data_IF_148964180203
#
_entry.id   IF_148964180203
#
_cell.length_a   1.000
_cell.length_b   1.000
_cell.length_c   1.000
_cell.angle_alpha   90.00
_cell.angle_beta   90.00
_cell.angle_gamma   90.00
#
_symmetry.space_group_name_H-M   'P 1'
#
loop_
_entity.id
_entity.type
_entity.pdbx_description
1 polymer ?
#
# COMPACT_ATOMS: atom_id res chain seq x y z
N UNK A 1 -21.47 -20.50 16.26
CA UNK A 1 -20.50 -20.75 15.36
C UNK A 1 -20.95 -19.36 14.16
N UNK A 2 -19.65 -18.53 14.45
CA UNK A 2 -19.31 -16.79 14.22
C UNK A 2 -19.12 -17.33 12.95
N UNK A 3 -19.31 -16.83 11.41
CA UNK A 3 -18.88 -16.52 10.55
C UNK A 3 -17.98 -15.56 10.32
N UNK A 4 -16.80 -15.84 10.43
CA UNK A 4 -15.25 -15.09 10.24
C UNK A 4 -15.55 -14.93 8.40
N UNK A 5 -15.73 -13.69 7.77
CA UNK A 5 -15.71 -13.08 6.85
C UNK A 5 -13.99 -12.67 6.96
N UNK A 6 -13.20 -13.73 6.15
CA UNK A 6 -11.95 -12.88 5.85
C UNK A 6 -12.14 -12.68 3.83
N UNK A 7 -11.12 -11.62 3.42
CA UNK A 7 -10.97 -11.14 2.32
C UNK A 7 -9.57 -11.42 2.08
N UNK A 8 -9.82 -12.26 0.85
CA UNK A 8 -8.53 -13.22 -0.22
C UNK A 8 -7.98 -11.69 -0.52
N UNK A 9 -6.64 -11.83 -0.77
CA UNK A 9 -5.62 -11.15 -1.80
C UNK A 9 -5.71 -11.73 -2.70
N UNK A 10 -4.77 -11.28 -3.81
CA UNK A 10 -4.99 -11.64 -5.28
C UNK A 10 -3.96 -13.19 -4.84
N UNK A 11 -3.31 -13.41 -4.45
CA UNK A 11 -2.45 -14.76 -4.13
C UNK A 11 -3.19 -15.34 -3.42
N UNK A 12 -4.33 -15.37 -2.88
CA UNK A 12 -5.54 -16.32 -2.14
C UNK A 12 -4.91 -16.73 -0.26
N UNK A 13 -4.40 -15.69 -0.09
CA UNK A 13 -3.92 -15.53 1.17
C UNK A 13 -5.02 -14.84 2.13
N UNK A 14 -5.49 -15.45 3.57
CA UNK A 14 -5.95 -14.54 4.23
C UNK A 14 -5.49 -13.16 4.77
N UNK A 15 -6.45 -12.24 4.47
CA UNK A 15 -6.46 -11.17 5.19
C UNK A 15 -7.57 -10.76 5.93
N UNK A 16 -7.50 -9.73 7.35
CA UNK A 16 -8.14 -9.29 8.53
C UNK A 16 -9.37 -8.64 7.74
N UNK A 17 -10.53 -8.55 7.83
CA UNK A 17 -11.50 -7.83 7.41
C UNK A 17 -11.24 -6.41 7.18
N UNK A 18 -10.31 -5.98 8.24
CA UNK A 18 -10.26 -4.02 8.87
C UNK A 18 -8.69 -4.05 8.92
N UNK A 19 -8.21 -3.00 8.10
CA UNK A 19 -6.84 -2.58 8.85
C UNK A 19 -6.69 -2.40 9.87
N UNK A 20 -7.67 -1.92 10.69
CA UNK A 20 -7.38 -1.11 12.07
C UNK A 20 -7.60 -2.61 12.48
N UNK A 21 -7.70 -3.60 12.63
CA UNK A 21 -7.84 -4.74 12.98
C UNK A 21 -6.38 -5.70 12.86
N UNK A 22 -5.54 -5.04 12.27
CA UNK A 22 -4.41 -5.98 12.00
C UNK A 22 -3.29 -5.80 13.24
N UNK A 23 -2.40 -7.10 12.78
CA UNK A 23 -1.14 -6.99 13.59
C UNK A 23 -0.22 -6.30 13.01
N UNK A 24 0.15 -4.85 13.50
CA UNK A 24 1.96 -4.28 13.13
C UNK A 24 2.90 -5.24 13.77
N UNK A 25 4.18 -5.43 12.89
CA UNK A 25 5.41 -5.04 13.01
C UNK A 25 5.70 -3.83 13.78
N UNK A 26 6.51 -4.14 15.16
CA UNK A 26 6.61 -2.79 16.03
C UNK A 26 8.11 -2.31 14.94
N UNK A 27 8.07 -1.14 15.01
CA UNK A 27 9.09 -0.63 14.35
C UNK A 27 9.35 -0.88 12.68
N UNK A 28 8.66 -1.19 12.04
CA UNK A 28 8.09 -0.86 10.90
C UNK A 28 7.85 0.13 9.92
N UNK A 29 7.52 1.46 10.35
CA UNK A 29 6.73 2.43 10.05
C UNK A 29 7.43 2.97 8.87
N UNK A 30 6.96 3.24 7.67
CA UNK A 30 7.95 3.96 6.24
C UNK A 30 6.91 5.29 6.15
N UNK A 31 7.75 6.46 5.82
CA UNK A 31 7.31 7.73 5.62
C UNK A 31 7.34 7.48 4.10
N UNK A 32 6.13 7.71 3.27
CA UNK A 32 6.62 7.96 1.48
C UNK A 32 6.35 9.72 1.59
N UNK A 33 7.33 10.18 1.28
CA UNK A 33 7.47 11.82 1.52
C UNK A 33 6.97 12.23 -0.34
N UNK A 34 6.16 12.73 -0.62
CA UNK A 34 5.23 12.83 -2.20
C UNK A 34 5.88 14.38 -2.22
N UNK A 35 6.86 14.72 -3.07
CA UNK A 35 7.04 16.16 -3.30
C UNK A 35 6.34 16.34 -4.55
N UNK A 36 6.26 15.85 -5.23
CA UNK A 36 5.27 16.64 -6.54
C UNK A 36 4.61 15.62 -6.96
N UNK A 37 2.87 15.64 -7.46
CA UNK A 37 2.33 15.31 -8.21
C UNK A 37 2.59 14.41 -9.72
N UNK A 38 1.99 13.25 -9.77
CA UNK A 38 2.25 12.34 -10.62
C UNK A 38 4.00 11.87 -11.05
N UNK A 39 4.75 12.33 -10.47
CA UNK A 39 5.65 11.87 -10.18
C UNK A 39 6.25 10.38 -9.78
N UNK A 40 6.62 9.29 -10.45
CA UNK A 40 6.98 7.83 -9.76
C UNK A 40 7.65 7.96 -8.66
N UNK A 41 7.46 7.47 -7.87
CA UNK A 41 8.88 7.15 -6.59
C UNK A 41 8.71 5.93 -6.20
N UNK A 42 10.05 5.52 -5.61
CA UNK A 42 10.28 3.92 -5.55
C UNK A 42 10.22 4.23 -3.79
N UNK A 43 10.07 3.07 -3.77
CA UNK A 43 10.30 2.59 -2.04
C UNK A 43 10.48 0.71 -1.83
N UNK A 44 11.78 0.99 -0.68
CA UNK A 44 12.03 -0.76 -0.91
C UNK A 44 11.08 -1.26 0.11
N UNK A 45 10.70 -2.20 -0.10
CA UNK A 45 9.59 -3.62 0.21
C UNK A 45 10.47 -5.00 0.52
N UNK A 46 10.32 -5.61 1.68
CA UNK A 46 10.30 -7.03 1.72
C UNK A 46 9.42 -7.96 1.10
N UNK A 47 9.69 -8.42 -0.03
CA UNK A 47 9.11 -9.33 -0.44
C UNK A 47 8.42 -10.41 0.49
N UNK A 48 7.17 -11.29 -0.08
CA UNK A 48 6.67 -11.80 0.75
C UNK A 48 5.89 -11.10 1.56
N UNK A 49 5.52 -10.12 2.08
CA UNK A 49 5.22 -9.42 3.24
C UNK A 49 3.92 -8.79 3.17
N UNK A 50 2.85 -8.45 4.19
CA UNK A 50 2.04 -7.65 3.85
C UNK A 50 1.89 -6.55 4.67
N UNK A 51 1.37 -5.22 3.74
CA UNK A 51 1.64 -3.69 4.10
C UNK A 51 0.39 -2.95 4.44
N UNK A 52 0.03 -2.55 5.63
CA UNK A 52 -1.05 -1.88 5.49
C UNK A 52 -0.63 -0.21 5.23
N UNK A 53 -1.10 0.43 4.38
CA UNK A 53 -0.89 1.33 3.28
C UNK A 53 -2.08 2.26 3.76
N UNK A 54 -1.54 3.77 4.37
CA UNK A 54 -2.78 4.82 5.03
C UNK A 54 -1.93 5.98 3.76
N UNK A 55 -2.78 6.91 2.97
CA UNK A 55 -3.15 7.97 2.76
C UNK A 55 -3.48 8.82 2.93
N UNK A 56 -2.82 9.96 3.59
CA UNK A 56 -2.91 11.08 4.44
C UNK A 56 -3.63 12.20 3.27
N UNK A 57 -4.21 12.57 2.55
CA UNK A 57 -4.53 13.64 1.34
C UNK A 57 -5.83 14.48 1.48
N UNK A 58 -5.91 15.09 0.51
CA UNK A 58 -7.29 15.97 0.46
C UNK A 58 -7.97 15.52 -0.38
N UNK A 59 -9.42 15.58 0.47
CA UNK A 59 -10.94 14.54 -0.33
C UNK A 59 -10.87 14.66 -1.96
N UNK A 60 -11.40 13.52 -2.27
CA UNK A 60 -10.91 12.92 -3.85
C UNK A 60 -9.73 12.60 -4.41
N UNK A 61 -8.34 12.89 -3.68
CA UNK A 61 -7.34 12.73 -3.91
C UNK A 61 -7.24 11.10 -4.34
N UNK A 62 -6.02 10.44 -4.73
CA UNK A 62 -5.60 8.92 -4.66
C UNK A 62 -4.28 9.07 -5.16
N UNK A 63 -3.74 7.74 -4.43
CA UNK A 63 -2.41 7.03 -4.55
C UNK A 63 -2.42 5.91 -5.61
N UNK A 64 -1.69 5.77 -6.22
CA UNK A 64 -1.34 4.56 -7.17
C UNK A 64 -0.13 3.82 -6.91
N UNK A 65 -0.44 2.77 -6.76
CA UNK A 65 0.69 2.06 -6.34
C UNK A 65 1.08 0.65 -7.08
N UNK A 66 2.41 0.09 -7.47
CA UNK A 66 2.86 -1.16 -8.22
C UNK A 66 4.04 -1.63 -7.62
N UNK A 67 3.76 -2.77 -8.17
CA UNK A 67 4.99 -3.53 -8.50
C UNK A 67 5.74 -4.13 -9.67
N UNK A 68 5.57 -3.47 -10.74
CA UNK A 68 5.47 -4.13 -12.39
C UNK A 68 6.00 -2.34 -13.03
N UNK A 69 5.36 -1.53 -12.47
CA UNK A 69 5.78 0.03 -12.63
C UNK A 69 7.01 0.37 -12.71
N UNK A 70 7.92 0.13 -13.63
CA UNK A 70 8.98 0.40 -13.84
C UNK A 70 8.62 1.67 -15.20
N UNK A 71 9.05 3.07 -14.96
CA UNK A 71 8.87 4.29 -16.03
C UNK A 71 7.74 4.62 -15.71
N UNK A 72 6.89 4.10 -15.26
CA UNK A 72 5.30 4.46 -15.04
C UNK A 72 3.99 4.11 -13.99
N UNK A 73 3.69 4.23 -12.80
CA UNK A 73 3.08 3.45 -11.62
C UNK A 73 1.59 3.95 -12.55
N UNK A 74 1.59 5.15 -12.86
CA UNK A 74 -0.69 4.97 -13.91
C UNK A 74 -0.58 3.89 -15.11
N UNK A 75 0.28 3.57 -15.81
CA UNK A 75 0.32 2.52 -16.77
C UNK A 75 0.51 0.99 -16.33
N UNK A 76 0.75 0.90 -14.68
CA UNK A 76 1.34 -0.39 -14.72
C UNK A 76 0.02 -0.81 -13.25
N UNK A 77 -0.50 0.41 -12.62
CA UNK A 77 -1.23 0.28 -11.46
C UNK A 77 -2.13 -0.71 -10.74
N UNK A 78 -1.72 -1.66 -10.04
CA UNK A 78 -2.31 -2.95 -9.19
C UNK A 78 -3.09 -2.36 -8.55
N UNK A 79 -2.51 -1.38 -7.07
CA UNK A 79 -3.60 -1.18 -6.42
C UNK A 79 -4.04 0.43 -6.58
N UNK A 80 -4.94 1.36 -6.01
CA UNK A 80 -5.41 2.18 -6.04
C UNK A 80 -6.08 2.79 -4.74
N UNK A 81 -5.30 3.88 -3.71
CA UNK A 81 -5.70 4.26 -2.05
C UNK A 81 -6.59 5.47 -2.22
N UNK A 82 -7.26 5.77 -2.28
CA UNK A 82 -8.43 7.23 -1.94
C UNK A 82 -7.49 8.12 -1.01
N UNK A 83 -8.11 9.05 -0.81
CA UNK A 83 -7.62 10.15 0.54
C UNK A 83 -8.26 9.75 1.71
N UNK A 84 -7.70 9.21 2.92
CA UNK A 84 -7.48 9.07 3.99
C UNK A 84 -7.96 7.83 4.03
N UNK A 85 -8.30 6.89 3.52
CA UNK A 85 -8.61 5.48 3.44
C UNK A 85 -6.94 4.88 3.72
N UNK A 86 -7.25 3.42 4.31
CA UNK A 86 -6.14 2.15 4.39
C UNK A 86 -6.30 0.94 2.97
N UNK A 87 -5.32 0.75 2.82
CA UNK A 87 -5.58 -0.46 1.97
C UNK A 87 -4.25 -1.14 2.81
N UNK A 88 -4.58 -2.77 2.54
CA UNK A 88 -3.44 -3.78 3.12
C UNK A 88 -3.42 -4.29 1.76
N UNK A 89 -1.84 -4.25 1.08
CA UNK A 89 -1.05 -4.66 0.01
C UNK A 89 -0.29 -5.72 -0.07
N UNK A 90 -0.41 -7.22 -0.65
CA UNK A 90 0.40 -7.87 -0.34
C UNK A 90 1.51 -7.80 -1.10
N UNK A 91 2.86 -8.20 -0.93
CA UNK A 91 4.03 -7.93 -1.63
C UNK A 91 4.63 -9.07 -2.21
N UNK A 92 4.25 -9.89 -3.98
CA UNK A 92 4.49 -11.41 -3.49
C UNK A 92 6.45 -11.71 -3.75
N UNK A 93 6.55 -12.90 -3.38
CA UNK A 93 7.75 -13.29 -3.81
C UNK A 93 8.95 -12.55 -4.94
N UNK A 94 9.94 -12.13 -4.91
CA UNK A 94 10.73 -11.54 -6.07
C UNK A 94 10.79 -10.66 -6.20
N UNK A 95 9.87 -9.35 -5.89
CA UNK A 95 9.36 -8.10 -5.72
C UNK A 95 9.77 -7.31 -4.85
N UNK A 96 10.64 -6.54 -4.56
CA UNK A 96 11.52 -5.97 -3.68
C UNK A 96 11.09 -4.51 -3.08
N UNK A 97 10.80 -3.39 -4.75
CA UNK A 97 10.39 -2.41 -4.94
C UNK A 97 8.76 -1.97 -5.11
N UNK A 98 8.47 -1.02 -4.31
CA UNK A 98 6.89 -0.79 -4.35
C UNK A 98 7.14 0.55 -5.09
N UNK A 99 6.75 0.97 -6.35
CA UNK A 99 6.56 2.31 -6.66
C UNK A 99 4.92 2.71 -6.32
N UNK A 100 5.17 4.51 -6.25
CA UNK A 100 4.62 5.07 -6.29
C UNK A 100 4.00 6.13 -6.71
N UNK A 101 2.55 6.79 -6.87
CA UNK A 101 2.41 7.92 -7.42
C UNK A 101 1.10 8.73 -7.18
N UNK A 102 0.92 9.35 -6.88
CA UNK A 102 -0.23 10.56 -6.57
C UNK A 102 -0.60 11.86 -6.88
N UNK A 103 -2.03 11.98 -6.78
CA UNK A 103 -2.02 12.86 -7.81
C UNK A 103 -2.57 14.17 -7.02
N UNK A 104 -1.62 14.42 -5.80
CA UNK A 104 -1.16 15.41 -4.71
C UNK A 104 0.28 15.73 -4.51
N UNK A 105 0.81 17.16 -4.10
CA UNK A 105 2.05 17.32 -4.45
C UNK A 105 1.98 17.65 -2.48
N UNK A 106 3.04 17.20 -2.08
CA UNK A 106 3.57 17.73 -0.52
C UNK A 106 2.73 16.98 0.44
N UNK A 107 2.53 15.42 0.45
CA UNK A 107 1.81 14.65 1.09
C UNK A 107 2.34 13.60 1.35
N UNK A 108 1.94 12.74 2.51
CA UNK A 108 2.77 11.88 2.78
C UNK A 108 1.43 10.38 2.83
N UNK A 109 2.18 9.52 2.54
CA UNK A 109 1.63 8.32 2.71
C UNK A 109 2.38 7.40 3.89
N UNK A 110 1.61 5.98 4.77
CA UNK A 110 2.51 5.57 5.82
C UNK A 110 2.29 4.02 5.22
N UNK A 111 3.61 3.62 5.49
CA UNK A 111 3.45 2.06 5.49
C UNK A 111 3.78 1.59 6.62
N UNK A 112 3.24 0.56 6.96
CA UNK A 112 3.30 -0.64 8.53
C UNK A 112 3.48 -1.76 7.73
N UNK A 113 4.36 -2.54 8.14
CA UNK A 113 4.09 -3.79 8.08
C UNK A 113 3.23 -4.85 8.89
N UNK A 114 3.05 -5.89 8.23
CA UNK A 114 2.04 -6.66 9.21
C UNK A 114 2.52 -7.85 9.57
N UNK A 115 2.23 -8.61 10.69
CA UNK A 115 2.94 -9.94 10.77
C UNK A 115 1.67 -10.50 10.27
N UNK A 116 2.14 -11.40 9.62
CA UNK A 116 1.90 -12.95 9.36
C UNK A 116 0.67 -13.57 10.31
#
# INVERSE_FOLDING_TARGET
MGEQVHTLDNAGHLMPPDPSMTHPVAASGITLAMATAGTDYTQDVEQGQSYAVTFVATAAKFMLLSITGVTSVAANREWVIMANDTAIIHIPIGKTTLYVECDESSKNAYLRKLAD
#
